data_IF_396152442171
#
_entry.id   IF_396152442171
#
_cell.length_a   1.000
_cell.length_b   1.000
_cell.length_c   1.000
_cell.angle_alpha   90.00
_cell.angle_beta   90.00
_cell.angle_gamma   90.00
#
_symmetry.space_group_name_H-M   'P 1'
#
loop_
_entity.id
_entity.type
_entity.pdbx_description
1 polymer ?
#
# COMPACT_ATOMS: atom_id res chain seq x y z
N UNK A 1 3.57 31.03 13.53
CA UNK A 1 3.62 31.33 12.13
C UNK A 1 3.69 29.69 11.77
N UNK A 2 2.64 29.67 10.69
CA UNK A 2 2.53 28.54 10.48
C UNK A 2 2.91 27.81 8.81
N UNK A 3 3.31 26.45 8.91
CA UNK A 3 4.56 26.28 8.03
C UNK A 3 3.73 26.31 6.42
N UNK A 4 5.24 27.64 6.17
CA UNK A 4 5.08 27.38 5.08
C UNK A 4 5.29 26.18 3.87
N UNK A 5 6.32 25.35 4.63
CA UNK A 5 6.72 24.12 4.01
C UNK A 5 5.42 23.20 4.06
N UNK A 6 4.40 23.18 4.46
CA UNK A 6 3.23 22.27 4.52
C UNK A 6 2.32 22.76 3.25
N UNK A 7 3.07 23.98 3.13
CA UNK A 7 1.66 24.27 1.95
C UNK A 7 2.24 24.25 0.43
N UNK A 8 4.01 24.42 0.61
CA UNK A 8 4.12 24.19 -0.25
C UNK A 8 3.96 22.64 -1.10
N UNK A 9 4.25 21.45 0.11
CA UNK A 9 4.04 20.43 -0.21
C UNK A 9 2.35 19.91 -0.30
N UNK A 10 1.29 20.50 0.06
CA UNK A 10 0.05 20.34 -0.91
C UNK A 10 -0.03 21.08 -2.39
N UNK A 11 0.86 21.94 -2.69
CA UNK A 11 0.73 22.47 -3.62
C UNK A 11 1.41 21.75 -4.88
N UNK A 12 2.65 21.07 -4.61
CA UNK A 12 3.12 19.95 -5.19
C UNK A 12 2.78 19.36 -5.95
N UNK A 13 1.48 18.66 -5.23
CA UNK A 13 0.80 17.11 -5.84
C UNK A 13 -0.46 17.77 -6.58
N UNK A 14 -0.63 18.95 -7.29
CA UNK A 14 -1.74 19.27 -7.80
C UNK A 14 -1.40 19.84 -9.46
N UNK A 15 0.08 19.75 -9.48
CA UNK A 15 0.62 20.33 -10.62
C UNK A 15 1.56 19.14 -11.42
N UNK A 16 0.57 18.22 -12.28
CA UNK A 16 1.30 17.37 -13.42
C UNK A 16 1.24 18.09 -14.57
N UNK A 17 1.67 17.68 -15.75
CA UNK A 17 1.55 18.22 -16.72
C UNK A 17 0.36 18.99 -17.40
N UNK A 18 0.05 20.24 -17.71
CA UNK A 18 -1.80 20.67 -18.40
C UNK A 18 -1.62 19.73 -19.31
N UNK A 19 -1.33 18.94 -20.02
CA UNK A 19 -1.63 18.16 -20.98
C UNK A 19 -2.43 16.93 -20.37
N UNK A 20 -2.28 16.47 -19.41
CA UNK A 20 -2.41 15.46 -18.65
C UNK A 20 -3.17 15.94 -17.59
N UNK A 21 -4.57 15.89 -17.43
CA UNK A 21 -5.62 15.96 -16.38
C UNK A 21 -4.72 15.48 -14.98
N UNK A 22 -4.18 15.45 -14.55
CA UNK A 22 -3.68 14.92 -13.60
C UNK A 22 -4.70 15.46 -12.02
N UNK A 23 -5.55 15.52 -11.84
CA UNK A 23 -6.74 15.64 -11.18
C UNK A 23 -6.20 14.17 -10.12
N UNK A 24 -5.97 14.50 -8.14
CA UNK A 24 -5.99 13.31 -7.69
C UNK A 24 -7.54 12.69 -7.86
N UNK A 25 -7.55 11.85 -7.70
CA UNK A 25 -8.75 10.75 -7.89
C UNK A 25 -9.26 10.35 -6.44
N UNK A 26 -10.18 11.10 -5.89
CA UNK A 26 -10.92 11.35 -4.51
C UNK A 26 -11.20 9.83 -4.36
N UNK A 27 -11.60 9.21 -4.77
CA UNK A 27 -12.17 7.59 -4.79
C UNK A 27 -12.11 6.70 -4.57
N UNK A 28 -12.16 5.55 -3.50
CA UNK A 28 -11.42 4.12 -3.81
C UNK A 28 -11.92 3.33 -5.48
N UNK A 29 -10.79 3.29 -6.09
CA UNK A 29 -10.43 2.17 -7.21
C UNK A 29 -11.29 1.36 -7.23
N UNK A 30 -11.96 1.02 -7.74
CA UNK A 30 -13.14 0.27 -8.51
C UNK A 30 -12.71 -1.32 -8.07
N UNK A 31 -11.30 -1.43 -7.77
CA UNK A 31 -10.64 -2.72 -7.82
C UNK A 31 -10.54 -3.09 -5.98
N UNK A 32 -10.70 -2.00 -5.68
CA UNK A 32 -11.32 -2.06 -3.77
C UNK A 32 -12.60 -2.77 -3.49
N UNK A 33 -13.93 -2.63 -4.70
CA UNK A 33 -14.94 -3.36 -4.59
C UNK A 33 -14.76 -4.77 -4.16
N UNK A 34 -13.98 -5.54 -5.40
CA UNK A 34 -13.83 -6.87 -4.82
C UNK A 34 -11.83 -7.38 -4.08
N UNK A 35 -11.28 -6.01 -4.01
CA UNK A 35 -10.04 -6.67 -2.89
C UNK A 35 -10.57 -6.66 -1.48
N UNK A 36 -9.26 -7.09 -0.84
CA UNK A 36 -9.25 -6.85 0.61
C UNK A 36 -7.92 -6.16 1.33
N UNK A 37 -8.73 -5.04 2.25
CA UNK A 37 -7.61 -3.66 2.85
C UNK A 37 -6.51 -4.64 3.79
N UNK A 38 -7.19 -5.66 4.40
CA UNK A 38 -6.54 -6.46 5.70
C UNK A 38 -6.52 -7.66 4.99
N UNK A 39 -4.58 -7.79 4.47
CA UNK A 39 -3.99 -8.91 4.46
C UNK A 39 -3.22 -9.59 5.35
N UNK A 40 -3.01 -10.97 5.05
CA UNK A 40 -1.65 -11.75 6.07
C UNK A 40 -0.36 -11.49 4.83
N UNK A 41 0.38 -10.83 5.68
CA UNK A 41 1.95 -10.55 5.66
C UNK A 41 3.15 -11.65 6.37
N UNK A 42 3.98 -11.68 5.85
CA UNK A 42 4.88 -12.66 6.74
C UNK A 42 6.01 -11.89 6.28
N UNK A 43 7.16 -11.63 7.69
CA UNK A 43 8.43 -11.29 7.66
C UNK A 43 9.41 -11.98 6.52
N UNK A 44 10.47 -11.05 6.03
CA UNK A 44 11.49 -11.91 5.07
C UNK A 44 12.19 -13.04 6.34
N UNK A 45 12.08 -13.17 7.72
CA UNK A 45 12.96 -13.85 8.56
C UNK A 45 12.28 -14.96 8.68
N UNK A 46 10.73 -15.29 8.29
CA UNK A 46 10.16 -16.29 8.66
C UNK A 46 10.59 -17.19 7.80
N UNK A 47 10.55 -18.89 8.27
CA UNK A 47 10.90 -19.57 7.50
C UNK A 47 10.06 -20.21 6.63
N UNK A 48 10.20 -21.22 5.76
CA UNK A 48 9.61 -21.46 4.45
C UNK A 48 8.82 -22.32 5.22
N UNK A 49 8.75 -23.26 5.70
CA UNK A 49 7.52 -24.02 6.76
C UNK A 49 6.58 -23.12 7.25
N UNK A 50 6.84 -22.75 8.40
CA UNK A 50 5.81 -21.26 8.63
C UNK A 50 4.90 -20.86 7.26
N UNK A 51 5.87 -20.23 6.64
CA UNK A 51 5.40 -19.85 5.26
C UNK A 51 4.08 -20.93 4.49
N UNK A 52 4.31 -21.72 4.73
CA UNK A 52 3.65 -23.59 4.12
C UNK A 52 2.64 -23.37 4.58
N UNK A 53 2.89 -23.41 6.01
CA UNK A 53 1.22 -23.62 7.25
C UNK A 53 0.59 -22.51 7.04
N UNK A 54 1.22 -21.13 7.17
CA UNK A 54 0.07 -20.37 7.34
C UNK A 54 -0.73 -19.96 5.55
N UNK A 55 -0.47 -20.64 4.87
CA UNK A 55 -0.75 -20.69 3.43
C UNK A 55 -1.81 -21.74 3.49
N UNK A 56 -1.33 -22.91 3.90
CA UNK A 56 -2.65 -24.05 3.89
C UNK A 56 -3.60 -23.54 4.80
N UNK A 57 -3.26 -23.29 6.28
CA UNK A 57 -4.46 -23.00 7.09
C UNK A 57 -5.39 -22.13 7.02
N UNK A 58 -4.81 -21.10 5.78
CA UNK A 58 -5.43 -20.04 5.21
C UNK A 58 -6.21 -19.78 3.94
N UNK A 59 -5.75 -20.99 3.16
CA UNK A 59 -6.06 -21.30 1.70
C UNK A 59 -5.75 -20.30 0.70
N UNK A 60 -4.74 -19.85 1.30
CA UNK A 60 -3.83 -19.06 0.08
C UNK A 60 -2.64 -19.60 -0.44
N UNK A 61 -2.76 -19.09 -1.60
CA UNK A 61 -1.95 -19.87 -2.89
C UNK A 61 -0.68 -18.76 -2.94
N UNK A 62 -0.86 -17.64 -1.97
CA UNK A 62 0.31 -16.37 -2.17
C UNK A 62 0.18 -15.33 -0.63
N UNK A 63 1.77 -14.78 -0.51
CA UNK A 63 1.65 -14.30 0.95
C UNK A 63 3.03 -13.10 0.01
N UNK A 64 2.13 -12.20 0.84
CA UNK A 64 3.11 -10.43 0.77
C UNK A 64 4.44 -10.84 1.87
N UNK A 65 5.38 -10.62 1.66
CA UNK A 65 6.81 -10.70 2.44
C UNK A 65 7.03 -9.25 2.73
N UNK A 66 6.68 -8.65 3.81
CA UNK A 66 6.85 -7.39 4.49
C UNK A 66 8.39 -7.13 5.21
N UNK A 67 9.00 -6.06 5.66
CA UNK A 67 9.63 -5.74 6.68
C UNK A 67 9.33 -5.30 7.78
N UNK A 68 9.98 -5.95 8.53
CA UNK A 68 8.71 -5.70 10.14
C UNK A 68 9.68 -4.27 10.28
N UNK A 69 8.37 -3.11 10.91
CA UNK A 69 8.61 -2.07 11.57
C UNK A 69 9.20 -1.17 10.38
N UNK A 70 8.86 -1.18 9.55
CA UNK A 70 9.09 -0.61 8.18
C UNK A 70 7.42 0.12 7.52
N UNK A 71 6.74 -1.05 8.21
CA UNK A 71 5.29 -0.73 7.32
C UNK A 71 5.24 -0.59 5.78
N UNK A 72 6.40 -1.19 5.05
CA UNK A 72 6.55 -1.41 4.20
C UNK A 72 6.27 -2.59 3.57
N UNK A 73 5.16 -3.04 2.51
CA UNK A 73 4.70 -3.77 1.34
C UNK A 73 5.75 -4.17 0.47
#
# INVERSE_FOLDING_TARGET
>A
MRKKDTINLVKSRDRGPVEFESRNFDHEGDVMAIARKEVISIPQTATIKEAAEIMVKNKFRRLPITNPGTGKL
#
